data_IF_924361104503
#
_entry.id   IF_924361104503
#
_cell.length_a   1.000
_cell.length_b   1.000
_cell.length_c   1.000
_cell.angle_alpha   90.00
_cell.angle_beta   90.00
_cell.angle_gamma   90.00
#
_symmetry.space_group_name_H-M   'P 1'
#
loop_
_entity.id
_entity.type
_entity.pdbx_description
1 polymer ?
#
# COMPACT_ATOMS: atom_id res chain seq x y z
N UNK A 1 18.30 4.33 -27.23
CA UNK A 1 19.69 2.94 -26.40
C UNK A 1 20.04 3.71 -25.60
N UNK A 2 19.89 4.26 -24.69
CA UNK A 2 20.59 4.99 -23.42
C UNK A 2 22.05 4.34 -23.68
N UNK A 3 23.09 5.10 -24.18
CA UNK A 3 24.54 4.42 -23.88
C UNK A 3 25.39 5.25 -22.36
N UNK A 4 24.68 5.73 -21.78
CA UNK A 4 25.59 6.30 -20.76
C UNK A 4 25.01 6.05 -19.73
N UNK A 5 23.49 5.56 -19.38
CA UNK A 5 23.04 5.32 -17.94
C UNK A 5 24.43 4.61 -17.28
N UNK A 6 24.61 5.28 -16.02
CA UNK A 6 25.06 4.52 -14.87
C UNK A 6 23.60 4.61 -13.73
N UNK A 7 23.60 3.66 -12.89
CA UNK A 7 22.60 3.17 -12.05
C UNK A 7 23.79 3.15 -10.82
N UNK A 8 23.35 4.09 -9.60
CA UNK A 8 24.05 3.70 -8.41
C UNK A 8 23.05 3.99 -7.43
N UNK A 9 23.55 2.79 -6.92
CA UNK A 9 22.44 2.24 -5.64
C UNK A 9 22.85 2.54 -4.61
N UNK A 10 22.46 3.89 -3.56
CA UNK A 10 22.65 4.18 -2.25
C UNK A 10 21.74 4.01 -1.20
N UNK A 11 22.07 3.50 0.02
CA UNK A 11 21.02 3.65 1.03
C UNK A 11 20.44 5.18 0.98
N UNK A 12 18.83 5.01 1.30
CA UNK A 12 18.17 6.88 1.95
C UNK A 12 18.34 6.16 3.44
N UNK A 13 19.45 6.44 4.28
CA UNK A 13 19.14 6.36 5.85
C UNK A 13 17.82 7.35 6.33
N UNK A 14 17.34 8.29 5.87
CA UNK A 14 16.28 8.91 6.44
C UNK A 14 15.52 8.30 6.51
N UNK A 15 14.86 7.28 5.60
CA UNK A 15 13.37 6.50 5.63
C UNK A 15 13.87 5.15 6.01
N UNK A 16 12.81 5.03 6.65
CA UNK A 16 12.79 3.62 6.98
C UNK A 16 10.84 3.53 7.10
N UNK A 17 10.87 2.17 6.66
CA UNK A 17 9.38 1.12 6.17
C UNK A 17 9.05 0.10 7.17
N UNK A 18 8.43 0.86 7.72
CA UNK A 18 7.40 0.17 8.77
C UNK A 18 6.43 -1.26 8.62
N UNK A 19 6.10 -0.93 7.47
CA UNK A 19 4.46 -1.92 6.83
C UNK A 19 4.96 -2.49 5.49
N UNK A 20 4.57 -3.54 5.07
CA UNK A 20 4.01 -3.83 3.77
C UNK A 20 5.45 -4.36 2.78
N UNK A 21 6.41 -4.73 3.50
CA UNK A 21 7.67 -5.04 2.96
C UNK A 21 7.63 -6.12 1.99
N UNK A 22 6.98 -6.90 1.96
CA UNK A 22 6.96 -8.00 1.18
C UNK A 22 5.57 -7.93 0.01
N UNK A 23 6.17 -8.25 -1.22
CA UNK A 23 4.63 -7.78 -2.73
C UNK A 23 3.59 -7.89 -2.03
N UNK A 24 2.95 -6.38 -2.02
CA UNK A 24 1.27 -6.59 -1.43
C UNK A 24 0.96 -5.54 -2.89
N UNK A 25 -0.96 -5.46 -2.45
CA UNK A 25 -1.32 -4.73 -3.81
C UNK A 25 -1.39 -3.34 -3.19
N UNK A 26 -0.71 -2.49 -4.15
CA UNK A 26 0.19 -1.01 -4.49
C UNK A 26 -0.77 -0.45 -5.34
N UNK A 27 -1.57 0.75 -4.85
CA UNK A 27 -2.19 1.90 -5.69
C UNK A 27 -0.97 3.14 -5.75
N UNK A 28 -0.98 3.58 -6.91
CA UNK A 28 0.37 4.56 -6.36
C UNK A 28 -0.78 5.90 -7.41
N UNK A 29 -0.45 7.24 -6.68
CA UNK A 29 -1.12 9.14 -7.02
C UNK A 29 -0.63 9.71 -7.13
N UNK A 30 -0.57 11.02 -8.09
CA UNK A 30 0.32 11.72 -8.88
C UNK A 30 -0.53 13.14 -7.80
N UNK A 31 0.06 14.15 -6.55
CA UNK A 31 -0.53 15.30 -6.98
C UNK A 31 0.19 16.19 -7.46
N UNK A 32 0.29 16.80 -8.22
CA UNK A 32 1.06 18.06 -9.15
C UNK A 32 1.01 19.66 -8.56
N UNK A 33 -0.31 19.79 -7.53
CA UNK A 33 0.06 20.64 -6.78
C UNK A 33 0.84 20.78 -5.41
N UNK A 34 1.11 19.71 -4.97
CA UNK A 34 2.04 19.53 -3.97
C UNK A 34 3.14 18.96 -4.80
N UNK A 35 3.09 18.28 -5.60
CA UNK A 35 4.13 17.82 -6.39
C UNK A 35 4.87 16.71 -5.08
N UNK A 36 3.88 15.64 -5.28
CA UNK A 36 4.03 14.97 -4.15
C UNK A 36 3.42 13.01 -5.06
N UNK A 37 4.65 11.92 -4.89
CA UNK A 37 4.05 10.94 -5.03
C UNK A 37 3.34 10.25 -3.48
N UNK A 38 2.70 9.03 -3.95
CA UNK A 38 1.95 8.88 -2.83
C UNK A 38 1.69 7.58 -3.46
N UNK A 39 2.34 6.67 -2.76
CA UNK A 39 2.28 4.75 -2.94
C UNK A 39 1.58 4.15 -1.76
N UNK A 40 0.10 3.87 -1.75
CA UNK A 40 -0.79 3.06 -0.33
C UNK A 40 -0.25 1.48 -1.12
N UNK A 41 0.20 1.34 0.29
CA UNK A 41 -0.02 -0.56 0.18
C UNK A 41 -0.94 -1.01 1.05
N UNK A 42 -1.16 -1.86 0.99
CA UNK A 42 -2.74 -2.22 1.21
C UNK A 42 -2.39 -4.12 1.50
N UNK A 43 -1.95 -4.19 3.01
CA UNK A 43 -1.91 -5.89 3.53
C UNK A 43 -0.15 -6.10 3.12
N UNK A 44 -0.24 -7.40 2.83
CA UNK A 44 0.71 -7.66 3.17
C UNK A 44 1.75 -8.50 3.86
N UNK A 45 3.02 -8.60 3.97
CA UNK A 45 3.69 -8.99 5.38
C UNK A 45 4.23 -7.99 5.55
N UNK A 46 4.56 -7.73 7.19
CA UNK A 46 4.97 -6.44 7.56
C UNK A 46 5.88 -6.74 8.60
N UNK A 47 6.86 -5.88 8.76
CA UNK A 47 7.99 -5.84 9.58
C UNK A 47 7.39 -4.92 11.10
N UNK A 48 6.14 -4.08 10.96
CA UNK A 48 5.50 -3.53 12.27
C UNK A 48 4.08 -4.34 11.97
N UNK A 49 3.43 -4.19 13.52
CA UNK A 49 2.04 -4.68 13.24
C UNK A 49 1.32 -4.16 14.19
N UNK A 50 0.20 -3.90 14.30
CA UNK A 50 -0.83 -3.31 15.22
C UNK A 50 -0.93 -4.11 16.30
N UNK A 51 -0.88 -3.73 17.93
CA UNK A 51 -1.54 -4.59 18.61
C UNK A 51 -2.38 -3.53 19.48
N UNK A 52 -3.40 -3.66 19.81
CA UNK A 52 -4.20 -2.71 20.52
C UNK A 52 -4.09 -1.68 19.86
N UNK A 53 -4.05 -1.11 18.78
CA UNK A 53 -4.27 -0.05 18.37
C UNK A 53 -2.46 1.01 18.21
N UNK A 54 -1.45 0.10 18.90
CA UNK A 54 -0.45 0.73 18.78
C UNK A 54 0.75 -0.14 17.78
N UNK A 55 1.17 0.42 16.99
CA UNK A 55 2.36 -0.29 15.95
C UNK A 55 4.01 -0.59 16.69
N UNK A 56 3.83 -1.82 16.92
CA UNK A 56 4.68 -2.61 17.49
C UNK A 56 6.04 -3.49 16.37
N UNK A 57 7.11 -3.22 16.58
CA UNK A 57 8.09 -4.28 15.37
C UNK A 57 7.87 -5.43 15.96
N UNK A 58 8.03 -6.59 15.15
CA UNK A 58 7.99 -7.79 14.86
C UNK A 58 9.74 -8.15 15.92
N UNK A 59 9.06 -9.32 16.20
CA UNK A 59 10.23 -10.21 17.50
C UNK A 59 10.41 -11.31 16.77
N UNK A 60 11.48 -12.37 17.34
CA UNK A 60 11.67 -13.70 16.90
C UNK A 60 10.58 -14.48 17.14
N UNK A 61 9.87 -14.02 17.90
CA UNK A 61 8.41 -14.84 18.28
C UNK A 61 7.46 -14.40 17.57
N UNK A 62 7.31 -13.52 16.56
CA UNK A 62 6.24 -13.02 15.50
C UNK A 62 6.87 -12.45 14.18
N UNK A 63 8.22 -13.30 13.97
CA UNK A 63 8.81 -12.62 12.61
C UNK A 63 7.72 -12.65 11.37
N UNK A 64 7.99 -12.11 10.19
CA UNK A 64 6.97 -11.88 9.31
C UNK A 64 5.59 -12.08 9.44
N UNK A 65 5.17 -10.91 10.31
CA UNK A 65 3.19 -10.93 9.96
C UNK A 65 2.53 -10.47 9.16
N UNK A 66 1.78 -11.46 8.61
CA UNK A 66 0.66 -11.02 7.71
C UNK A 66 -0.21 -9.76 8.35
N UNK A 67 -0.39 -9.11 7.68
CA UNK A 67 -1.30 -7.26 7.91
C UNK A 67 -2.34 -7.07 7.12
N UNK A 68 -3.17 -6.81 7.81
CA UNK A 68 -4.86 -6.03 7.51
C UNK A 68 -3.95 -4.80 6.66
N UNK A 69 -2.98 -4.02 7.87
CA UNK A 69 -2.86 -2.76 7.77
C UNK A 69 -2.55 -1.76 6.17
N UNK A 70 -2.79 -0.66 5.80
CA UNK A 70 -3.07 -0.11 5.00
C UNK A 70 -2.06 0.74 5.24
N UNK A 71 -1.18 1.41 4.76
CA UNK A 71 -0.26 2.65 4.59
C UNK A 71 -0.04 3.20 3.75
N UNK A 72 0.84 4.61 3.41
CA UNK A 72 1.03 5.57 2.11
C UNK A 72 2.32 6.02 2.45
N UNK A 73 3.06 5.67 1.59
CA UNK A 73 4.50 6.12 1.52
C UNK A 73 4.52 7.49 0.46
N UNK A 74 4.72 8.73 1.07
CA UNK A 74 4.47 9.89 0.63
C UNK A 74 6.01 10.49 0.04
N UNK A 75 6.50 10.88 -1.18
CA UNK A 75 7.62 11.20 -1.75
C UNK A 75 7.32 12.55 -2.02
N UNK A 76 8.06 13.74 -1.38
CA UNK A 76 8.07 15.13 -1.68
C UNK A 76 9.25 15.83 -1.71
N UNK A 77 9.01 17.16 -2.31
CA UNK A 77 10.22 18.10 -1.79
C UNK A 77 11.45 17.67 -0.28
N UNK A 78 10.17 17.48 0.72
CA UNK A 78 10.46 17.32 2.26
C UNK A 78 11.09 15.82 2.35
N UNK A 79 11.34 14.81 1.24
CA UNK A 79 11.72 13.54 1.48
C UNK A 79 10.76 12.30 1.19
N UNK A 80 11.05 11.12 2.09
CA UNK A 80 10.22 10.04 1.82
C UNK A 80 9.39 9.86 3.41
N UNK A 81 8.46 9.34 3.45
CA UNK A 81 7.97 9.61 4.80
C UNK A 81 6.64 8.25 4.60
N UNK A 82 6.80 7.32 5.54
CA UNK A 82 5.41 6.67 6.04
C UNK A 82 3.99 6.52 6.55
N UNK A 83 3.09 6.90 6.18
CA UNK A 83 1.74 7.38 6.79
C UNK A 83 0.68 5.95 7.19
N UNK A 84 0.89 4.76 8.19
CA UNK A 84 -0.41 4.38 8.20
C UNK A 84 -1.24 4.97 8.93
N UNK A 85 -2.21 3.86 8.04
CA UNK A 85 -3.51 4.13 8.41
C UNK A 85 -3.80 3.35 9.98
N UNK A 86 -4.53 3.88 10.79
CA UNK A 86 -5.59 3.85 11.99
C UNK A 86 -5.90 2.04 11.58
N UNK A 87 -5.52 1.24 12.82
CA UNK A 87 -6.78 -0.07 12.54
C UNK A 87 -7.73 -0.08 12.19
N UNK A 88 -8.69 0.69 12.65
CA UNK A 88 -10.08 0.64 11.96
C UNK A 88 -10.39 1.16 10.97
N UNK A 89 -8.95 1.52 10.08
CA UNK A 89 -8.84 1.98 7.99
C UNK A 89 -8.24 0.34 7.82
N UNK A 90 -8.44 -0.80 7.97
CA UNK A 90 -7.61 -1.57 7.60
C UNK A 90 -8.41 -2.51 6.87
N UNK A 91 -7.95 -3.32 6.09
CA UNK A 91 -8.67 -4.32 4.89
C UNK A 91 -9.28 -5.41 6.19
N UNK A 92 -10.47 -5.90 5.23
CA UNK A 92 -11.29 -6.87 6.17
C UNK A 92 -10.59 -8.39 6.81
N UNK A 93 -9.67 -8.30 5.96
CA UNK A 93 -8.82 -9.51 6.58
C UNK A 93 -7.43 -9.36 6.33
N UNK A 94 -6.48 -10.35 6.63
CA UNK A 94 -5.03 -10.91 5.98
C UNK A 94 -4.57 -11.17 5.13
N UNK A 95 -4.89 -9.98 4.21
CA UNK A 95 -4.67 -10.45 2.39
C UNK A 95 -3.84 -9.34 2.23
N UNK A 96 -3.96 -9.64 0.63
CA UNK A 96 -3.01 -8.56 0.22
C UNK A 96 -1.18 -8.65 -0.70
N UNK A 97 -0.77 -10.05 0.47
CA UNK A 97 0.35 -10.29 0.16
C UNK A 97 0.39 -11.37 -1.12
N UNK A 98 1.04 -10.99 -1.90
CA UNK A 98 1.05 -11.27 -3.44
C UNK A 98 -0.02 -11.44 -4.52
N UNK A 99 -1.32 -9.92 -3.60
CA UNK A 99 -2.62 -9.76 -4.76
C UNK A 99 -2.36 -8.37 -5.45
N UNK A 100 -2.79 -8.04 -6.40
CA UNK A 100 -2.95 -7.84 -7.70
C UNK A 100 -3.58 -6.59 -7.52
N UNK A 101 -3.16 -5.00 -8.01
CA UNK A 101 -4.51 -4.12 -7.49
C UNK A 101 -4.65 -3.76 -9.32
N UNK A 102 -5.58 -4.20 -9.45
CA UNK A 102 -6.69 -3.97 -11.31
C UNK A 102 -7.18 -2.03 -10.99
N UNK A 103 -6.56 -1.30 -11.74
CA UNK A 103 -6.57 0.29 -11.97
C UNK A 103 -8.48 0.78 -12.42
N UNK A 104 -8.86 1.25 -11.88
CA UNK A 104 -10.39 1.74 -11.99
C UNK A 104 -10.02 2.69 -14.02
N UNK A 105 -9.95 2.05 -14.67
CA UNK A 105 -10.04 2.59 -16.03
C UNK A 105 -10.11 4.08 -16.64
N UNK A 106 -11.65 3.99 -15.63
CA UNK A 106 -12.66 4.97 -16.48
C UNK A 106 -11.64 6.75 -15.38
N UNK A 107 -10.68 6.26 -14.61
CA UNK A 107 -9.95 7.49 -13.77
C UNK A 107 -8.90 8.52 -14.54
N UNK A 108 -8.32 9.09 -14.73
CA UNK A 108 -7.06 9.95 -15.59
C UNK A 108 -6.20 9.89 -14.65
N UNK A 109 -4.59 9.71 -15.77
CA UNK A 109 -3.62 9.03 -15.27
C UNK A 109 -2.45 9.63 -15.87
N UNK A 110 -1.80 9.80 -14.88
CA UNK A 110 -0.22 10.80 -15.36
C UNK A 110 0.62 10.12 -16.44
N UNK A 111 0.30 8.88 -16.62
CA UNK A 111 1.26 8.09 -17.41
C UNK A 111 0.59 7.17 -18.40
N UNK A 112 0.80 7.04 -19.38
CA UNK A 112 0.52 6.09 -20.94
C UNK A 112 -0.03 4.55 -19.93
N UNK A 113 0.96 4.02 -19.01
CA UNK A 113 0.97 2.80 -18.34
C UNK A 113 -0.54 2.55 -17.92
N UNK A 114 -0.89 3.86 -17.18
CA UNK A 114 -2.34 3.64 -16.34
C UNK A 114 -2.07 3.37 -14.91
N UNK A 115 -1.01 3.19 -14.38
CA UNK A 115 -0.80 2.94 -13.19
C UNK A 115 -0.67 3.95 -11.84
N UNK A 116 -0.57 5.30 -12.44
CA UNK A 116 -0.64 6.55 -11.71
C UNK A 116 -1.81 7.14 -11.61
N UNK A 117 -2.15 7.15 -10.64
CA UNK A 117 -4.02 7.49 -10.97
C UNK A 117 -3.48 9.57 -10.50
N UNK A 118 -4.18 10.36 -11.28
CA UNK A 118 -4.12 11.79 -11.30
C UNK A 118 -5.25 12.13 -9.93
N UNK A 119 -4.35 12.56 -8.93
CA UNK A 119 -5.00 12.66 -7.87
C UNK A 119 -6.11 14.34 -8.02
N UNK A 120 -5.20 15.14 -8.51
CA UNK A 120 -6.32 16.35 -8.84
C UNK A 120 -7.27 16.76 -10.04
N UNK A 121 -7.35 15.28 -10.44
CA UNK A 121 -8.25 14.96 -11.72
C UNK A 121 -9.38 14.28 -10.73
N UNK A 122 -9.34 14.01 -9.65
CA UNK A 122 -10.63 13.19 -8.58
C UNK A 122 -11.58 14.20 -8.12
N UNK A 123 -12.58 13.48 -8.29
CA UNK A 123 -13.59 14.18 -7.12
C UNK A 123 -13.35 14.88 -5.99
N UNK A 124 -13.49 16.24 -5.90
CA UNK A 124 -13.57 16.73 -4.43
C UNK A 124 -15.05 16.38 -3.49
N UNK A 125 -14.65 16.42 -2.25
CA UNK A 125 -15.57 15.32 -1.72
C UNK A 125 -16.06 14.61 -1.63
N UNK A 126 -15.43 13.39 -1.82
CA UNK A 126 -16.50 12.11 -2.09
C UNK A 126 -15.39 10.75 -1.74
N UNK A 127 -16.52 9.47 -1.69
CA UNK A 127 -15.44 8.16 -2.09
C UNK A 127 -15.36 7.53 -3.50
N UNK A 128 -14.29 7.58 -3.89
CA UNK A 128 -13.59 7.53 -5.19
C UNK A 128 -13.66 5.92 -5.49
N UNK A 129 -14.30 5.25 -6.37
CA UNK A 129 -13.72 3.85 -6.80
C UNK A 129 -12.42 4.15 -7.41
N UNK A 130 -11.22 3.67 -7.00
CA UNK A 130 -9.67 3.73 -7.68
C UNK A 130 -9.48 2.75 -8.10
N UNK A 131 -9.90 1.31 -7.65
CA UNK A 131 -9.81 0.18 -8.49
C UNK A 131 -10.31 -0.84 -7.61
N UNK A 132 -9.79 -2.42 -7.64
CA UNK A 132 -9.95 -3.38 -7.19
C UNK A 132 -8.34 -3.67 -6.81
N UNK A 133 -8.49 -5.08 -5.66
CA UNK A 133 -7.66 -6.06 -5.18
C UNK A 133 -8.37 -7.42 -5.90
N UNK A 134 -7.34 -7.75 -6.10
CA UNK A 134 -7.79 -9.11 -6.65
C UNK A 134 -6.54 -10.47 -6.20
N UNK A 135 -6.73 -11.58 -6.15
CA UNK A 135 -5.87 -12.47 -5.82
C UNK A 135 -5.00 -12.62 -4.15
N UNK A 136 -3.79 -12.46 -4.41
CA UNK A 136 -2.80 -13.18 -3.27
C UNK A 136 -3.05 -14.15 -2.28
N UNK A 137 -2.68 -13.60 -1.11
CA UNK A 137 -2.68 -14.94 -0.04
C UNK A 137 -3.81 -14.23 1.41
N UNK A 138 -4.83 -15.21 1.23
CA UNK A 138 -5.61 -15.02 2.61
C UNK A 138 -4.71 -15.87 3.85
N UNK A 139 -4.50 -15.19 4.85
CA UNK A 139 -3.82 -15.85 6.14
C UNK A 139 -5.18 -15.69 7.50
N UNK A 140 -5.34 -16.91 7.82
CA UNK A 140 -6.43 -16.81 8.80
C UNK A 140 -5.98 -16.04 10.25
N UNK A 141 -4.60 -15.87 10.74
CA UNK A 141 -3.53 -16.07 11.81
C UNK A 141 -2.67 -14.56 11.18
N UNK A 142 -1.97 -13.41 12.07
CA UNK A 142 -0.68 -13.05 12.17
C UNK A 142 0.54 -13.84 11.59
N UNK A 143 0.11 -14.88 11.86
CA UNK A 143 1.35 -15.80 11.99
C UNK A 143 0.96 -17.28 11.15
N UNK A 144 1.50 -17.47 10.31
CA UNK A 144 0.89 -19.38 9.38
C UNK A 144 1.44 -20.19 10.14
N UNK A 145 0.62 -20.74 10.41
CA UNK A 145 1.13 -22.71 11.10
C UNK A 145 -0.13 -23.40 10.73
N UNK A 146 -0.04 -24.85 11.20
CA UNK A 146 -0.54 -26.02 10.33
C UNK A 146 -2.04 -25.55 11.35
N UNK A 147 -2.21 -25.04 12.20
CA UNK A 147 -3.66 -24.63 13.13
C UNK A 147 -4.01 -22.78 12.24
N UNK A 148 -3.34 -22.26 11.80
CA UNK A 148 -3.36 -20.93 10.85
C UNK A 148 -3.38 -21.26 9.36
N UNK A 149 -3.61 -21.81 8.54
CA UNK A 149 -3.32 -21.96 7.40
C UNK A 149 -3.38 -20.67 6.67
N UNK A 150 -2.32 -20.73 5.78
CA UNK A 150 -3.19 -19.45 4.23
C UNK A 150 -3.63 -20.56 3.49
N UNK A 151 -4.41 -19.15 2.66
CA UNK A 151 -5.38 -19.75 1.04
C UNK A 151 -5.10 -18.69 -0.02
N UNK A 152 -5.35 -19.33 -1.39
CA UNK A 152 -5.17 -18.63 -2.44
C UNK A 152 -6.68 -17.68 -1.88
N UNK A 153 -6.65 -16.26 -2.10
CA UNK A 153 -7.73 -15.38 -2.47
C UNK A 153 -8.33 -15.07 -3.41
N UNK A 154 -9.94 -15.45 -3.56
CA UNK A 154 -10.59 -15.57 -4.79
C UNK A 154 -11.08 -14.52 -4.55
N UNK A 155 -11.56 -13.33 -3.78
CA UNK A 155 -12.26 -13.16 -3.51
C UNK A 155 -11.53 -11.46 -4.13
N UNK A 156 -12.81 -10.93 -5.04
CA UNK A 156 -12.47 -9.06 -5.53
C UNK A 156 -13.01 -8.08 -4.24
N UNK A 157 -11.98 -7.50 -4.06
CA UNK A 157 -12.78 -6.21 -3.24
C UNK A 157 -12.17 -4.79 -3.78
N UNK A 158 -13.10 -4.32 -3.63
CA UNK A 158 -13.22 -2.71 -4.28
C UNK A 158 -12.60 -1.86 -3.30
N UNK A 159 -11.91 -0.70 -4.43
CA UNK A 159 -10.48 0.12 -2.99
C UNK A 159 -11.36 1.43 -3.47
N UNK A 160 -12.00 1.99 -1.98
CA UNK A 160 -12.09 3.33 -2.73
C UNK A 160 -11.72 4.39 -1.57
N UNK A 161 -11.36 5.02 -2.51
CA UNK A 161 -10.65 6.59 -1.52
C UNK A 161 -11.47 7.33 -1.52
N UNK A 162 -11.36 7.98 0.00
CA UNK A 162 -12.00 9.28 0.54
C UNK A 162 -10.96 10.44 0.71
N UNK A 163 -11.17 10.91 -0.70
CA UNK A 163 -10.07 12.16 -1.09
C UNK A 163 -10.77 13.43 -0.31
N UNK A 164 -9.88 13.77 0.64
CA UNK A 164 -10.67 15.47 0.74
C UNK A 164 -9.49 16.50 0.88
N UNK A 165 -8.80 17.09 -0.14
CA UNK A 165 -7.91 18.08 -0.41
C UNK A 165 -7.63 18.58 -0.14
N UNK A 166 -8.80 19.59 0.93
CA UNK A 166 -8.54 20.46 2.45
C UNK A 166 -8.09 19.88 3.85
N UNK A 167 -8.01 18.83 3.46
CA UNK A 167 -7.78 17.78 5.09
C UNK A 167 -5.96 17.09 4.57
#
# INVERSE_FOLDING_TARGET
>A
IDNNGQTTVTINTAFSQMLSQYECSLVSFWDSDKKAMFHTLMGGISYYFYENGVLKPSTINNWLPFTSAITTVVQSEAGMQEFPQPESQSLPKLLGSDAAFIPNPALSYVNDAKTIIDLNSLDQDGSVLVGWIFGGIEATAPQSSEFNPTYANKVLYEVQLNWNPSK
#
